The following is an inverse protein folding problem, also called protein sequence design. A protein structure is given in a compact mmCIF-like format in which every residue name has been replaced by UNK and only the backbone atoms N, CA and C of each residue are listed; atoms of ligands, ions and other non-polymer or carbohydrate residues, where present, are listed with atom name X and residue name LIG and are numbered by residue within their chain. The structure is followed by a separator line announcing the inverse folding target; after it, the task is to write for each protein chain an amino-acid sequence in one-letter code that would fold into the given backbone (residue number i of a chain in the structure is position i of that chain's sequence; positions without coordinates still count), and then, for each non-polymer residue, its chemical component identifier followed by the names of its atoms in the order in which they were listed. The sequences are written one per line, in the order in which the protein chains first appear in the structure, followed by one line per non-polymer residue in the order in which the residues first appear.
data_IF_132149584049
#
_entry.id   IF_132149584049
#
_cell.length_a   1.000
_cell.length_b   1.000
_cell.length_c   1.000
_cell.angle_alpha   90.00
_cell.angle_beta   90.00
_cell.angle_gamma   90.00
#
_symmetry.space_group_name_H-M   'P 1'
#
loop_
_entity.id
_entity.type
_entity.pdbx_description
1 polymer ?
#
# COMPACT_ATOMS: atom_id res chain seq x y z
N UNK A 1 -23.27 45.85 -9.69
CA UNK A 1 -22.83 44.81 -11.17
C UNK A 1 -21.88 44.00 -10.45
N UNK A 2 -21.93 42.89 -10.32
CA UNK A 2 -21.58 41.52 -10.69
C UNK A 2 -20.13 40.79 -9.46
N UNK A 3 -20.35 40.24 -9.04
CA UNK A 3 -19.91 38.83 -8.76
C UNK A 3 -18.57 39.01 -7.90
N UNK A 4 -19.42 39.35 -6.72
CA UNK A 4 -18.23 38.16 -5.39
C UNK A 4 -18.55 36.80 -5.36
N UNK A 5 -18.19 36.02 -6.36
CA UNK A 5 -18.07 34.89 -6.50
C UNK A 5 -16.58 34.47 -6.71
N UNK A 6 -15.64 34.30 -5.72
CA UNK A 6 -14.74 33.08 -6.07
C UNK A 6 -14.85 31.47 -5.61
N UNK A 7 -15.47 30.89 -5.21
CA UNK A 7 -16.25 29.65 -4.81
C UNK A 7 -14.64 28.69 -5.06
N UNK A 8 -14.83 27.88 -3.59
CA UNK A 8 -13.71 26.76 -3.17
C UNK A 8 -12.96 27.16 -2.82
N UNK A 9 -12.03 27.25 -1.57
CA UNK A 9 -11.07 26.93 -1.06
C UNK A 9 -11.39 27.02 0.25
N UNK A 10 -12.22 26.04 1.09
CA UNK A 10 -12.29 26.15 1.82
C UNK A 10 -12.75 24.12 2.60
N UNK A 11 -11.45 23.22 2.42
CA UNK A 11 -11.27 22.27 2.37
C UNK A 11 -10.58 22.79 4.34
N UNK A 12 -11.35 21.75 5.31
CA UNK A 12 -10.50 22.01 6.63
C UNK A 12 -9.13 21.14 6.55
N UNK A 13 -8.31 21.43 7.97
CA UNK A 13 -7.18 20.54 7.93
C UNK A 13 -7.42 19.21 8.06
N UNK A 14 -8.56 18.97 8.32
CA UNK A 14 -9.27 17.20 8.56
C UNK A 14 -9.38 17.03 7.23
N UNK A 15 -10.41 17.27 6.44
CA UNK A 15 -10.54 17.15 5.01
C UNK A 15 -9.14 16.75 4.10
N UNK A 16 -8.04 17.60 4.23
CA UNK A 16 -6.72 17.25 3.88
C UNK A 16 -6.18 16.10 4.15
N UNK A 17 -5.95 16.06 5.54
CA UNK A 17 -5.72 14.77 6.31
C UNK A 17 -6.34 13.68 5.63
N UNK A 18 -7.61 13.77 5.59
CA UNK A 18 -8.17 12.29 4.76
C UNK A 18 -8.23 11.58 3.44
N UNK A 19 -8.21 13.22 3.06
CA UNK A 19 -7.53 13.08 1.07
C UNK A 19 -6.63 12.28 0.86
N UNK A 20 -5.39 12.53 2.14
CA UNK A 20 -3.75 12.27 2.11
C UNK A 20 -3.81 10.63 2.38
N UNK A 21 -4.57 10.76 3.42
CA UNK A 21 -4.63 9.60 3.28
C UNK A 21 -5.38 8.09 2.69
N UNK A 22 -6.54 8.58 2.04
CA UNK A 22 -6.90 7.97 0.75
C UNK A 22 -5.55 7.33 -0.12
N UNK A 23 -4.90 8.55 -0.26
CA UNK A 23 -3.95 8.39 -1.44
C UNK A 23 -2.84 7.18 -0.46
N UNK A 24 -2.66 7.45 0.57
CA UNK A 24 -1.06 7.12 0.61
C UNK A 24 -1.72 5.38 0.55
N UNK A 25 -2.75 5.18 1.36
CA UNK A 25 -3.73 3.67 1.50
C UNK A 25 -3.48 3.26 -0.01
N UNK A 26 -3.79 3.51 -1.16
CA UNK A 26 -3.55 2.80 -2.08
C UNK A 26 -2.38 2.71 -2.27
N UNK A 27 -1.15 4.00 -2.02
CA UNK A 27 0.14 3.65 -2.48
C UNK A 27 0.71 2.72 -1.52
N UNK A 28 0.66 2.33 -0.66
CA UNK A 28 1.10 1.37 0.01
C UNK A 28 0.48 0.00 -0.21
N UNK A 29 -0.63 -0.03 -0.41
CA UNK A 29 -1.27 -1.14 -0.99
C UNK A 29 -0.73 -1.76 -2.62
N UNK A 30 -0.11 -0.60 -3.47
CA UNK A 30 0.80 -0.76 -4.64
C UNK A 30 2.04 -1.16 -4.36
N UNK A 31 2.62 -0.73 -3.21
CA UNK A 31 4.11 -1.10 -3.56
C UNK A 31 4.42 -1.84 -2.61
N UNK A 32 3.26 -2.86 -1.86
CA UNK A 32 3.41 -3.63 -1.11
C UNK A 32 3.43 -5.02 -1.87
N UNK A 33 2.98 -5.31 -2.75
CA UNK A 33 2.60 -5.86 -4.38
C UNK A 33 3.83 -6.24 -5.07
N UNK A 34 4.24 -4.84 -4.87
CA UNK A 34 5.46 -4.79 -6.01
C UNK A 34 6.72 -5.60 -5.70
N UNK A 35 6.54 -5.53 -3.90
CA UNK A 35 7.43 -5.81 -2.89
C UNK A 35 7.31 -7.64 -3.15
N UNK A 36 5.96 -7.58 -2.54
CA UNK A 36 5.67 -9.58 -2.63
C UNK A 36 6.15 -9.98 -3.98
N UNK A 37 5.77 -9.45 -5.26
CA UNK A 37 6.30 -9.91 -6.47
C UNK A 37 7.83 -10.34 -6.65
N UNK A 38 8.64 -9.28 -5.98
CA UNK A 38 9.86 -9.02 -6.16
C UNK A 38 10.41 -10.28 -4.63
N UNK A 39 9.89 -10.48 -3.44
CA UNK A 39 10.32 -11.63 -2.82
C UNK A 39 10.04 -12.28 -3.21
N UNK A 40 9.04 -12.73 -3.96
CA UNK A 40 8.72 -14.01 -4.68
C UNK A 40 9.76 -14.74 -5.15
N UNK A 41 10.14 -13.98 -6.30
CA UNK A 41 11.21 -13.81 -7.33
C UNK A 41 12.46 -14.59 -6.42
N UNK A 42 12.71 -13.69 -5.61
CA UNK A 42 14.27 -14.21 -4.92
C UNK A 42 14.18 -15.29 -3.67
N UNK A 43 12.55 -15.71 -3.35
CA UNK A 43 12.38 -16.73 -2.58
C UNK A 43 12.42 -17.98 -3.70
N UNK A 44 12.26 -18.16 -4.77
CA UNK A 44 12.15 -19.23 -6.01
C UNK A 44 13.98 -19.42 -6.38
N UNK A 45 14.82 -18.09 -6.34
CA UNK A 45 16.00 -17.86 -6.77
C UNK A 45 17.11 -18.55 -5.37
N UNK A 46 16.61 -18.34 -4.25
CA UNK A 46 17.22 -18.43 -3.03
C UNK A 46 16.89 -20.73 -3.16
N UNK A 47 15.79 -20.85 -2.99
CA UNK A 47 15.34 -22.47 -3.47
C UNK A 47 16.47 -23.20 -4.59
N UNK A 48 16.21 -22.50 -5.70
CA UNK A 48 17.30 -22.82 -6.69
C UNK A 48 18.98 -22.83 -6.11
N UNK A 49 19.40 -22.16 -5.63
CA UNK A 49 20.53 -21.86 -4.81
C UNK A 49 20.89 -22.92 -3.08
N UNK A 50 20.19 -23.80 -3.05
CA UNK A 50 20.24 -24.57 -2.35
C UNK A 50 19.74 -23.79 -0.47
N UNK A 51 19.36 -22.45 -0.93
CA UNK A 51 19.15 -21.60 0.26
C UNK A 51 17.77 -22.14 0.96
N UNK A 52 17.46 -23.29 1.05
CA UNK A 52 16.06 -23.22 1.74
C UNK A 52 15.51 -22.44 2.69
N UNK A 53 16.15 -22.17 3.49
CA UNK A 53 15.74 -21.95 4.90
C UNK A 53 15.84 -20.35 4.78
N UNK A 54 16.48 -19.79 3.79
CA UNK A 54 16.32 -18.36 3.33
C UNK A 54 15.39 -18.11 2.44
N UNK A 55 14.87 -18.85 1.62
CA UNK A 55 13.58 -19.20 0.54
C UNK A 55 12.21 -19.15 1.60
N UNK A 56 12.22 -19.86 2.38
CA UNK A 56 11.33 -20.28 3.51
C UNK A 56 11.04 -18.67 3.81
N UNK A 57 11.82 -18.01 4.44
CA UNK A 57 12.06 -16.88 5.01
C UNK A 57 11.24 -15.66 4.24
N UNK A 58 11.92 -15.57 3.10
CA UNK A 58 11.67 -14.46 1.79
C UNK A 58 10.44 -14.34 1.46
N UNK A 59 9.71 -15.71 1.47
CA UNK A 59 8.27 -16.25 0.99
C UNK A 59 7.48 -16.23 2.35
N UNK A 60 7.78 -15.91 3.50
CA UNK A 60 7.07 -16.05 4.60
C UNK A 60 6.90 -14.29 4.79
N UNK A 61 7.57 -13.08 4.80
CA UNK A 61 7.88 -11.88 4.37
C UNK A 61 6.73 -11.40 3.01
N UNK A 62 6.67 -12.52 1.91
CA UNK A 62 5.57 -12.39 0.94
C UNK A 62 4.21 -12.49 1.88
N UNK A 63 4.10 -13.52 2.18
CA UNK A 63 2.80 -13.60 2.72
C UNK A 63 2.26 -12.81 3.37
N UNK A 64 3.36 -11.96 4.37
CA UNK A 64 2.97 -11.25 5.56
C UNK A 64 2.19 -9.77 4.75
N UNK A 65 3.19 -9.35 3.31
CA UNK A 65 3.00 -8.11 3.22
C UNK A 65 1.35 -8.06 2.36
N UNK A 66 1.18 -9.48 1.57
CA UNK A 66 -0.47 -10.20 1.01
C UNK A 66 -1.34 -9.60 2.32
N UNK A 67 -0.74 -10.39 3.06
CA UNK A 67 -2.07 -10.11 4.89
C UNK A 67 -2.09 -8.50 4.89
N UNK A 68 -0.92 -7.58 5.02
CA UNK A 68 -0.96 -6.63 5.27
C UNK A 68 -1.80 -5.57 3.95
N UNK A 69 -1.96 -5.98 3.19
CA UNK A 69 -2.40 -5.61 1.89
C UNK A 69 -4.18 -6.00 2.23
N UNK A 70 -4.56 -6.88 2.59
CA UNK A 70 -5.85 -7.51 3.29
C UNK A 70 -6.33 -5.98 3.98
N UNK A 71 -5.51 -6.02 5.11
CA UNK A 71 -6.36 -4.71 6.20
C UNK A 71 -5.86 -3.53 5.66
N UNK A 72 -5.22 -3.44 4.32
CA UNK A 72 -5.48 -1.69 3.76
C UNK A 72 -6.10 -1.62 2.88
N UNK A 73 -6.49 -2.59 2.25
CA UNK A 73 -8.07 -2.58 1.17
C UNK A 73 -9.09 -2.25 2.18
N UNK A 74 -9.47 -3.19 3.55
CA UNK A 74 -10.59 -3.00 4.11
C UNK A 74 -10.39 -1.78 4.78
N UNK A 75 -9.49 -1.00 5.34
CA UNK A 75 -9.44 0.46 5.67
C UNK A 75 -9.37 1.08 5.02
N UNK A 76 -9.13 0.71 3.29
CA UNK A 76 -9.69 1.97 2.33
C UNK A 76 -11.11 1.98 2.43
N UNK A 77 -12.32 1.08 2.76
CA UNK A 77 -13.56 0.96 2.50
C UNK A 77 -14.39 2.01 3.92
N UNK A 78 -13.29 2.20 4.58
CA UNK A 78 -13.98 3.10 5.73
C UNK A 78 -13.80 5.13 5.82
N UNK A 79 -12.91 5.37 4.39
CA UNK A 79 -12.61 6.28 3.77
C UNK A 79 -14.02 7.07 2.94
#
# INVERSE_FOLDING_TARGET
MNDLNHPFENGSKQDKDIETLSILLAHWIEHNKSHEENFREWADKSEKLGKTKVSEMISKAADSLNAANLYLLEAKKHI
#
